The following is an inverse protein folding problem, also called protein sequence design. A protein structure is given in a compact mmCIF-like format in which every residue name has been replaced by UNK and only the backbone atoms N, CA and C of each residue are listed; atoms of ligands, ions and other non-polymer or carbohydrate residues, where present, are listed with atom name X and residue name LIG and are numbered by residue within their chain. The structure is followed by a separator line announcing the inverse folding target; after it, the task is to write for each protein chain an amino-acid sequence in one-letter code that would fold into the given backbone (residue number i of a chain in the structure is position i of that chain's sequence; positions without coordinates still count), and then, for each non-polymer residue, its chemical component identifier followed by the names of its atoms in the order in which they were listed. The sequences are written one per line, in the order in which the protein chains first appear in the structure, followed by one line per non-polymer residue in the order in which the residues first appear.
data_IF_374390336024
#
_entry.id   IF_374390336024
#
_cell.length_a   1.000
_cell.length_b   1.000
_cell.length_c   1.000
_cell.angle_alpha   90.00
_cell.angle_beta   90.00
_cell.angle_gamma   90.00
#
_symmetry.space_group_name_H-M   'P 1'
#
loop_
_entity.id
_entity.type
_entity.pdbx_description
1 polymer ?
#
# COMPACT_ATOMS: atom_id res chain seq x y z
N UNK A 1 18.45 -63.20 18.10
CA UNK A 1 18.17 -62.56 16.85
C UNK A 1 17.04 -61.52 17.12
N UNK A 2 16.31 -60.84 17.76
CA UNK A 2 15.38 -60.10 18.23
C UNK A 2 15.20 -58.71 19.21
N UNK A 3 16.05 -58.04 19.31
CA UNK A 3 16.69 -56.82 19.57
C UNK A 3 17.02 -55.96 18.76
N UNK A 4 17.53 -56.05 17.34
CA UNK A 4 18.21 -55.50 16.52
C UNK A 4 16.81 -55.19 15.62
N UNK A 5 16.10 -55.46 15.25
CA UNK A 5 14.55 -54.83 14.33
C UNK A 5 13.89 -53.68 15.59
N UNK A 6 13.64 -53.41 16.32
CA UNK A 6 12.81 -52.29 17.09
C UNK A 6 13.43 -51.18 16.98
N UNK A 7 14.92 -51.12 17.13
CA UNK A 7 15.67 -49.91 16.83
C UNK A 7 15.34 -49.12 15.40
N UNK A 8 15.71 -49.93 14.32
CA UNK A 8 16.12 -49.14 13.14
C UNK A 8 14.40 -48.54 12.74
N UNK A 9 13.07 -48.95 13.47
CA UNK A 9 11.76 -48.50 12.70
C UNK A 9 11.04 -47.42 14.03
N UNK A 10 12.00 -47.04 15.37
CA UNK A 10 11.72 -45.98 15.87
C UNK A 10 12.79 -44.66 15.25
N UNK A 11 13.77 -45.13 14.76
CA UNK A 11 14.83 -43.74 13.97
C UNK A 11 13.88 -43.43 12.58
N UNK A 12 13.57 -44.39 11.71
CA UNK A 12 12.60 -44.03 10.16
C UNK A 12 11.24 -43.27 10.74
N UNK A 13 10.65 -43.52 12.09
CA UNK A 13 9.51 -43.11 12.52
C UNK A 13 9.76 -41.43 13.12
N UNK A 14 11.13 -40.97 13.70
CA UNK A 14 11.63 -39.71 14.27
C UNK A 14 11.66 -39.08 13.16
N UNK A 15 12.54 -39.47 11.77
CA UNK A 15 13.25 -38.70 10.55
C UNK A 15 11.89 -38.34 9.94
N UNK A 16 10.56 -39.10 10.02
CA UNK A 16 9.63 -38.68 9.34
C UNK A 16 8.64 -37.38 10.05
N UNK A 17 8.66 -37.51 11.23
CA UNK A 17 8.14 -36.65 12.35
C UNK A 17 8.48 -35.06 11.95
N UNK A 18 10.29 -35.63 12.11
CA UNK A 18 10.97 -33.86 11.87
C UNK A 18 10.75 -33.56 10.23
N UNK A 19 10.44 -34.24 9.31
CA UNK A 19 10.22 -33.93 8.29
C UNK A 19 8.88 -32.78 7.84
N UNK A 20 7.88 -33.52 8.53
CA UNK A 20 6.92 -32.70 8.63
C UNK A 20 6.21 -31.26 9.64
N UNK A 21 7.87 -31.23 10.23
CA UNK A 21 7.39 -30.16 11.17
C UNK A 21 7.97 -28.61 10.27
N UNK A 22 8.37 -28.81 9.24
CA UNK A 22 8.90 -27.20 8.37
C UNK A 22 8.08 -26.92 7.35
N UNK A 23 6.83 -27.17 8.07
CA UNK A 23 5.67 -26.01 7.35
C UNK A 23 6.23 -24.33 7.87
N UNK A 24 6.94 -23.45 7.34
CA UNK A 24 6.98 -22.34 7.55
C UNK A 24 5.57 -22.31 8.17
N UNK A 25 5.71 -21.19 8.94
CA UNK A 25 4.80 -20.72 9.52
C UNK A 25 4.56 -19.37 8.54
N UNK A 26 3.15 -19.04 7.98
CA UNK A 26 2.61 -18.61 7.03
C UNK A 26 2.70 -16.69 7.81
N UNK A 27 3.63 -15.89 6.35
CA UNK A 27 4.14 -14.88 7.24
C UNK A 27 3.06 -14.04 7.21
N UNK A 28 2.69 -12.79 7.96
CA UNK A 28 1.84 -11.94 7.99
C UNK A 28 1.34 -10.88 6.55
N UNK A 29 2.40 -10.57 5.79
CA UNK A 29 2.02 -10.07 4.34
C UNK A 29 1.30 -11.38 3.62
N UNK A 30 1.36 -13.04 3.68
CA UNK A 30 0.84 -13.59 3.12
C UNK A 30 -0.69 -13.75 3.27
N UNK A 31 -0.86 -13.54 5.10
CA UNK A 31 -2.38 -13.75 5.53
C UNK A 31 -2.84 -12.33 4.92
N UNK A 32 -2.61 -11.20 5.02
CA UNK A 32 -2.98 -9.78 4.38
C UNK A 32 -3.73 -10.06 2.84
N UNK A 33 -2.51 -10.67 1.91
CA UNK A 33 -3.17 -10.76 0.75
C UNK A 33 -3.72 -11.76 0.23
N UNK A 34 -3.81 -13.39 1.27
CA UNK A 34 -4.76 -13.81 1.02
C UNK A 34 -6.36 -13.68 1.34
N UNK A 35 -6.41 -12.35 2.36
CA UNK A 35 -7.46 -12.01 2.92
C UNK A 35 -8.26 -10.90 2.15
N UNK A 36 -6.78 -10.30 1.13
CA UNK A 36 -7.19 -9.25 0.08
C UNK A 36 -7.84 -10.36 -1.32
N UNK A 37 -7.58 -11.18 -1.67
CA UNK A 37 -7.74 -11.73 -2.44
C UNK A 37 -9.05 -12.65 -2.43
N UNK A 38 -9.59 -12.79 -1.03
CA UNK A 38 -10.80 -13.58 -0.59
C UNK A 38 -12.05 -12.76 -0.88
N UNK A 39 -13.04 -13.93 -1.15
CA UNK A 39 -14.58 -12.91 -1.12
C UNK A 39 -15.09 -12.55 0.17
N UNK A 40 -14.29 -12.56 1.46
CA UNK A 40 -14.64 -11.93 2.51
C UNK A 40 -14.69 -10.05 2.48
N UNK A 41 -15.95 -9.58 2.88
CA UNK A 41 -15.77 -8.07 2.70
C UNK A 41 -16.14 -7.08 3.91
N UNK A 42 -16.03 -8.67 5.15
CA UNK A 42 -16.61 -7.97 6.30
C UNK A 42 -15.12 -7.20 6.79
N UNK A 43 -13.83 -7.75 6.51
CA UNK A 43 -13.09 -7.17 6.45
C UNK A 43 -12.39 -6.13 6.10
N UNK A 44 -11.87 -4.87 6.58
CA UNK A 44 -11.40 -3.94 6.00
C UNK A 44 -10.29 -3.40 6.37
N UNK A 45 -8.89 -3.48 5.40
CA UNK A 45 -7.66 -2.63 5.42
C UNK A 45 -7.95 -1.49 5.42
N UNK A 46 -6.41 -1.19 6.48
CA UNK A 46 -5.84 -0.35 6.61
C UNK A 46 -4.82 0.06 6.11
N UNK A 47 -4.37 1.28 5.12
CA UNK A 47 -3.34 1.65 4.54
C UNK A 47 -3.27 2.89 4.97
N UNK A 48 -2.14 3.23 5.73
CA UNK A 48 -1.35 4.33 6.81
C UNK A 48 -0.42 5.19 5.43
N UNK A 49 -0.87 6.05 5.36
CA UNK A 49 -0.18 7.06 4.22
C UNK A 49 0.95 7.53 4.62
N UNK A 50 2.08 7.70 3.97
CA UNK A 50 3.59 7.67 4.17
C UNK A 50 3.71 7.45 5.45
N UNK A 51 3.33 6.30 6.06
CA UNK A 51 3.44 5.94 7.16
C UNK A 51 2.77 6.44 8.25
N UNK A 52 3.05 6.22 9.48
CA UNK A 52 3.02 6.97 10.38
C UNK A 52 3.67 8.42 11.07
N UNK A 53 2.86 9.43 10.07
CA UNK A 53 3.75 10.30 9.84
C UNK A 53 3.04 11.66 11.04
N UNK A 54 2.02 11.16 12.08
CA UNK A 54 1.75 11.97 12.85
C UNK A 54 2.24 11.72 14.02
N UNK A 55 3.21 10.85 14.07
CA UNK A 55 3.87 10.40 15.32
C UNK A 55 5.67 10.56 14.71
N UNK A 56 6.03 10.65 13.85
CA UNK A 56 6.99 10.64 12.98
C UNK A 56 7.28 11.16 11.90
N UNK A 57 8.59 11.49 11.28
CA UNK A 57 8.87 12.33 10.09
C UNK A 57 7.93 11.03 8.58
N UNK A 58 7.12 11.57 8.02
CA UNK A 58 6.82 10.82 6.83
C UNK A 58 7.82 10.03 6.23
N UNK A 59 7.03 9.29 5.57
CA UNK A 59 8.12 7.95 5.22
C UNK A 59 9.68 7.58 5.75
N UNK A 60 9.74 7.52 7.28
CA UNK A 60 10.86 7.04 7.64
C UNK A 60 10.56 5.67 8.17
N UNK A 61 11.92 5.31 8.46
CA UNK A 61 11.58 3.82 9.62
C UNK A 61 11.20 3.93 10.27
N UNK A 62 10.78 4.68 11.83
CA UNK A 62 9.97 4.49 12.57
C UNK A 62 8.55 5.11 11.89
N UNK A 63 8.03 5.53 11.17
CA UNK A 63 6.27 5.61 10.96
C UNK A 63 6.48 4.24 10.26
N UNK A 64 7.18 3.77 9.18
CA UNK A 64 6.62 2.14 8.94
C UNK A 64 6.75 1.10 9.99
N UNK A 65 7.86 1.32 11.07
CA UNK A 65 7.57 0.50 12.04
C UNK A 65 6.64 0.16 13.04
N UNK A 66 6.20 1.81 13.04
CA UNK A 66 5.00 2.31 13.69
C UNK A 66 3.79 1.62 13.21
N UNK A 67 3.28 1.39 12.05
CA UNK A 67 2.21 1.32 10.82
C UNK A 67 2.54 -0.04 11.29
N UNK A 68 3.24 -1.08 11.75
CA UNK A 68 3.48 -2.34 11.56
C UNK A 68 3.17 -2.78 12.90
N UNK A 69 3.56 -2.06 13.98
CA UNK A 69 2.94 -2.40 15.97
C UNK A 69 1.84 -2.13 15.78
N UNK A 70 1.51 -1.05 15.23
CA UNK A 70 -0.40 -0.69 15.46
C UNK A 70 -1.00 -1.80 14.39
N UNK A 71 -0.54 -2.59 13.55
CA UNK A 71 -1.16 -3.65 12.69
C UNK A 71 -1.89 -3.11 11.69
N UNK A 72 -1.58 -2.05 11.24
CA UNK A 72 -2.36 -1.92 9.64
C UNK A 72 -1.80 -3.04 9.02
N UNK A 73 -2.30 -2.46 7.46
CA UNK A 73 -2.97 -4.01 6.59
C UNK A 73 -1.54 -3.51 5.50
N UNK A 74 -1.35 -1.87 5.51
CA UNK A 74 -0.42 -1.19 3.72
C UNK A 74 0.03 0.01 4.65
N UNK A 75 1.59 -0.09 4.09
CA UNK A 75 1.57 1.19 4.23
C UNK A 75 2.06 1.64 2.58
N UNK A 76 2.24 3.01 2.86
CA UNK A 76 1.94 3.79 1.75
C UNK A 76 2.98 4.48 1.82
N UNK A 77 4.01 4.51 0.86
CA UNK A 77 5.50 5.22 0.32
C UNK A 77 5.48 5.64 -0.45
N UNK A 78 6.15 6.83 -0.50
CA UNK A 78 6.56 7.84 -1.94
C UNK A 78 7.75 7.55 -2.27
N UNK A 79 8.30 6.86 -3.70
CA UNK A 79 9.27 6.66 -4.26
C UNK A 79 9.95 8.13 -5.56
N UNK A 80 11.54 8.59 -5.46
CA UNK A 80 11.39 9.64 -5.96
C UNK A 80 13.38 8.77 -5.95
N UNK A 81 13.43 9.28 -7.80
CA UNK A 81 14.59 8.49 -7.94
C UNK A 81 15.58 9.93 -8.35
N UNK A 82 17.10 9.47 -7.88
CA UNK A 82 18.12 9.82 -7.68
C UNK A 82 18.88 10.39 -8.89
N UNK A 83 19.94 11.10 -9.23
CA UNK A 83 20.62 11.46 -10.10
C UNK A 83 21.25 10.24 -10.60
N UNK A 84 21.69 9.19 -9.80
CA UNK A 84 22.59 8.32 -9.92
C UNK A 84 21.53 6.63 -10.10
N UNK A 85 20.29 6.80 -10.29
CA UNK A 85 19.37 6.12 -10.29
C UNK A 85 19.09 5.20 -8.92
N UNK A 86 19.10 5.53 -7.80
CA UNK A 86 18.32 4.78 -6.28
C UNK A 86 17.19 5.43 -6.09
N UNK A 87 16.38 4.72 -5.98
CA UNK A 87 15.11 5.33 -5.36
C UNK A 87 15.32 5.71 -4.08
N UNK A 88 14.96 6.83 -3.46
CA UNK A 88 15.20 6.90 -2.13
C UNK A 88 12.84 7.44 -1.20
N UNK A 89 12.84 7.32 -0.26
CA UNK A 89 11.54 8.20 0.27
C UNK A 89 11.24 8.88 0.61
N UNK A 90 10.75 9.95 0.00
CA UNK A 90 10.17 11.43 -0.34
C UNK A 90 9.03 11.65 -1.51
N UNK A 91 8.07 12.12 -0.61
CA UNK A 91 7.02 12.74 -1.13
C UNK A 91 7.47 13.48 -2.87
N UNK A 92 7.99 14.97 -2.29
CA UNK A 92 7.87 15.75 -2.91
C UNK A 92 9.35 15.42 -4.05
N UNK A 93 9.67 16.12 -5.28
CA UNK A 93 10.78 15.95 -6.08
C UNK A 93 11.97 17.00 -6.06
N UNK A 94 11.73 17.39 -4.73
CA UNK A 94 12.64 18.53 -3.68
C UNK A 94 12.93 17.66 -2.09
N UNK A 95 14.12 18.28 -1.89
CA UNK A 95 14.73 17.78 -0.02
C UNK A 95 13.76 18.95 0.66
N UNK A 96 13.41 20.35 0.35
CA UNK A 96 13.04 21.42 0.89
C UNK A 96 12.45 21.11 2.07
N UNK A 97 11.48 20.49 1.87
CA UNK A 97 10.00 20.74 3.15
C UNK A 97 10.11 19.12 3.45
N UNK A 98 10.75 18.77 3.48
CA UNK A 98 10.82 17.10 4.82
C UNK A 98 11.77 17.18 5.07
N UNK A 99 12.93 17.45 4.47
CA UNK A 99 14.65 17.12 5.13
C UNK A 99 15.26 18.49 5.18
N UNK A 100 16.70 18.41 6.01
CA UNK A 100 17.29 19.64 6.57
C UNK A 100 18.18 19.71 4.78
N UNK A 101 18.12 19.10 3.83
CA UNK A 101 19.05 19.26 2.45
C UNK A 101 17.67 20.52 2.04
N UNK A 102 18.45 20.43 0.73
CA UNK A 102 17.71 21.70 -0.65
C UNK A 102 18.36 21.44 -1.74
N UNK A 103 17.33 21.84 -3.03
CA UNK A 103 17.32 21.10 -4.42
C UNK A 103 16.39 20.07 -4.65
N UNK A 104 16.89 19.84 -6.06
CA UNK A 104 15.75 18.65 -6.47
C UNK A 104 16.66 17.21 -6.45
N UNK A 105 15.42 16.02 -6.07
CA UNK A 105 16.29 14.76 -6.05
C UNK A 105 17.01 14.74 -7.08
N UNK A 106 16.41 14.55 -8.13
CA UNK A 106 17.00 14.05 -9.34
C UNK A 106 17.97 15.00 -9.94
N UNK A 107 18.86 15.75 -9.22
CA UNK A 107 20.28 16.37 -9.37
C UNK A 107 20.52 15.82 -8.18
N UNK A 108 21.32 15.01 -7.53
CA UNK A 108 21.98 14.94 -6.26
C UNK A 108 22.35 13.47 -6.75
N UNK A 109 22.86 13.00 -5.74
CA UNK A 109 23.34 11.92 -6.28
C UNK A 109 22.97 11.07 -4.33
N UNK A 110 22.58 9.60 -4.51
CA UNK A 110 22.03 9.15 -2.88
C UNK A 110 23.00 9.01 -2.03
N UNK A 111 24.38 9.03 -2.18
CA UNK A 111 25.54 9.87 -1.49
C UNK A 111 25.58 11.15 -0.75
N UNK A 112 25.14 12.13 -1.65
CA UNK A 112 24.39 13.43 -1.49
C UNK A 112 23.61 13.41 0.07
N UNK A 113 22.62 12.77 -1.05
CA UNK A 113 21.07 13.19 -0.21
C UNK A 113 21.30 12.71 1.60
N UNK A 114 22.35 11.53 1.72
CA UNK A 114 22.23 10.91 2.46
C UNK A 114 22.91 11.06 3.66
N UNK A 115 23.45 12.42 3.53
CA UNK A 115 24.10 13.83 4.26
C UNK A 115 22.88 14.08 4.85
N UNK A 116 22.25 14.51 4.96
CA UNK A 116 20.68 15.28 4.98
C UNK A 116 19.66 14.76 6.24
N UNK A 117 18.86 15.39 7.22
CA UNK A 117 18.12 14.32 8.21
C UNK A 117 16.65 14.78 7.56
N UNK A 118 15.84 13.58 7.86
CA UNK A 118 13.73 14.30 7.80
C UNK A 118 14.12 15.61 9.18
N UNK A 119 12.73 16.09 8.80
CA UNK A 119 12.12 16.90 9.67
C UNK A 119 10.85 16.18 10.21
N UNK A 120 10.41 16.51 11.21
CA UNK A 120 9.36 16.37 12.32
C UNK A 120 8.28 16.00 11.18
N UNK A 121 7.49 15.26 11.28
CA UNK A 121 6.31 15.33 10.57
C UNK A 121 5.69 15.01 9.15
N UNK A 122 5.34 15.88 8.73
CA UNK A 122 5.36 16.42 7.02
C UNK A 122 6.51 17.21 6.30
N UNK A 123 7.21 17.85 7.54
CA UNK A 123 8.16 18.73 7.17
C UNK A 123 7.61 20.40 7.38
N UNK A 124 7.85 21.20 6.15
CA UNK A 124 7.39 22.72 6.37
C UNK A 124 8.26 23.34 7.09
N UNK A 125 7.47 24.72 6.72
CA UNK A 125 7.82 25.88 7.63
C UNK A 125 7.74 25.76 9.06
N UNK A 126 9.19 25.63 10.20
CA UNK A 126 8.61 25.62 11.63
C UNK A 126 9.14 23.91 11.94
N UNK A 127 9.08 22.51 10.87
CA UNK A 127 9.48 21.46 11.27
C UNK A 127 10.67 21.63 11.83
N UNK A 128 11.63 20.50 13.34
CA UNK A 128 12.35 20.34 13.58
C UNK A 128 13.22 19.45 12.75
N UNK A 129 14.85 20.19 12.93
CA UNK A 129 15.26 18.87 12.08
C UNK A 129 14.96 17.65 13.08
N UNK A 130 15.30 16.36 12.56
CA UNK A 130 14.96 14.93 13.69
C UNK A 130 16.60 14.34 13.75
N UNK A 131 16.70 13.11 13.72
CA UNK A 131 17.72 12.03 14.12
C UNK A 131 17.39 10.97 12.74
N UNK A 132 16.48 11.23 11.89
CA UNK A 132 15.80 9.84 11.23
C UNK A 132 16.45 10.40 9.64
N UNK A 133 17.31 9.19 9.12
CA UNK A 133 17.91 9.30 8.11
C UNK A 133 16.60 9.27 6.48
N UNK A 134 17.07 9.57 5.63
CA UNK A 134 16.44 9.20 4.28
C UNK A 134 16.62 7.81 3.97
N UNK A 135 15.32 7.11 4.09
CA UNK A 135 15.02 5.77 3.71
C UNK A 135 15.52 5.78 2.01
N UNK A 136 16.09 4.54 1.47
CA UNK A 136 15.78 3.78 0.22
C UNK A 136 14.96 3.35 -0.10
N UNK A 137 14.35 2.71 -1.61
CA UNK A 137 13.31 1.79 -1.40
C UNK A 137 13.68 0.52 -1.36
N UNK A 138 14.41 -0.03 -1.11
CA UNK A 138 15.49 -1.40 -0.93
C UNK A 138 15.61 -1.46 0.58
N UNK A 139 15.65 -0.22 1.27
CA UNK A 139 15.84 -0.01 2.92
C UNK A 139 14.68 -0.61 3.39
N UNK A 140 13.23 -0.16 3.19
CA UNK A 140 11.99 0.36 3.53
C UNK A 140 11.11 -1.30 3.04
N UNK A 141 11.70 -1.84 1.73
CA UNK A 141 11.43 -3.19 1.34
C UNK A 141 11.86 -3.99 2.46
N UNK A 142 13.17 -3.82 2.64
CA UNK A 142 13.49 -4.89 3.43
C UNK A 142 12.72 -5.16 5.29
N UNK A 143 12.42 -4.25 5.58
CA UNK A 143 11.95 -3.40 7.26
C UNK A 143 10.81 -3.88 6.80
N UNK A 144 9.99 -4.21 5.31
CA UNK A 144 8.18 -4.62 5.31
C UNK A 144 8.47 -5.74 4.84
N UNK A 145 9.36 -6.81 4.71
CA UNK A 145 9.06 -7.87 4.55
C UNK A 145 8.55 -9.11 4.96
N UNK A 146 7.73 -9.96 4.58
CA UNK A 146 6.88 -10.51 5.32
C UNK A 146 5.93 -10.19 7.18
N UNK A 147 5.74 -8.32 6.45
CA UNK A 147 5.32 -7.81 8.03
C UNK A 147 3.81 -7.32 7.30
N UNK A 148 4.13 -6.30 6.26
CA UNK A 148 3.29 -5.42 6.10
C UNK A 148 3.02 -5.46 4.43
N UNK A 149 2.10 -5.20 4.09
CA UNK A 149 2.39 -5.08 2.37
C UNK A 149 2.73 -3.23 2.18
N UNK A 150 3.12 -2.95 0.75
CA UNK A 150 3.83 -1.38 0.31
C UNK A 150 3.30 -1.59 -0.47
N UNK A 151 2.02 -0.22 -0.63
CA UNK A 151 2.16 -0.01 -1.68
C UNK A 151 2.55 1.68 -2.42
N UNK A 152 3.38 1.55 -2.82
CA UNK A 152 4.99 2.77 -3.87
C UNK A 152 3.60 3.90 -4.55
N UNK A 153 3.88 4.78 -4.45
CA UNK A 153 2.89 5.93 -4.87
C UNK A 153 4.24 6.58 -5.63
N UNK A 154 3.86 7.39 -6.40
CA UNK A 154 4.88 7.79 -7.96
C UNK A 154 5.08 6.98 -8.83
N UNK A 155 4.70 5.35 -8.63
CA UNK A 155 5.05 4.66 -9.74
C UNK A 155 5.28 4.71 -11.12
N UNK A 156 4.58 5.53 -11.27
CA UNK A 156 4.23 5.83 -12.74
C UNK A 156 5.48 6.65 -13.68
N UNK A 157 6.01 7.10 -12.38
CA UNK A 157 6.75 8.47 -13.08
C UNK A 157 8.69 7.10 -13.68
N UNK A 158 8.65 5.67 -13.45
CA UNK A 158 9.85 5.08 -13.27
C UNK A 158 9.17 3.87 -13.29
N UNK A 159 8.14 3.14 -13.51
CA UNK A 159 7.41 2.42 -13.41
C UNK A 159 8.52 0.59 -13.85
N UNK A 160 9.37 0.69 -14.42
CA UNK A 160 10.17 -0.22 -14.98
C UNK A 160 10.89 -0.70 -13.56
N UNK A 161 12.28 0.84 -13.38
CA UNK A 161 13.10 0.39 -12.38
C UNK A 161 12.97 0.63 -11.10
N UNK A 162 11.27 0.68 -10.96
CA UNK A 162 11.18 0.55 -9.14
C UNK A 162 10.79 -0.77 -9.29
N UNK A 163 9.96 -1.48 -10.45
CA UNK A 163 9.58 -3.11 -9.91
C UNK A 163 11.17 -3.81 -10.45
N UNK A 164 12.16 -3.84 -10.83
CA UNK A 164 13.04 -4.24 -10.84
C UNK A 164 13.74 -3.86 -9.28
N UNK A 165 13.97 -2.96 -8.57
CA UNK A 165 14.17 -3.18 -7.37
C UNK A 165 13.24 -3.75 -6.67
N UNK A 166 11.92 -3.60 -6.67
CA UNK A 166 10.56 -4.88 -6.28
C UNK A 166 10.90 -6.02 -6.47
N UNK A 167 11.48 -6.92 -7.51
CA UNK A 167 12.08 -8.12 -7.94
C UNK A 167 13.12 -8.80 -7.45
N UNK A 168 14.49 -7.34 -7.57
CA UNK A 168 15.71 -7.60 -6.84
C UNK A 168 15.76 -8.07 -5.04
N UNK A 169 14.26 -6.99 -4.30
CA UNK A 169 13.89 -7.53 -3.10
C UNK A 169 13.42 -8.47 -2.66
N UNK A 170 13.00 -9.25 -3.98
CA UNK A 170 11.95 -10.73 -3.53
C UNK A 170 10.70 -9.89 -3.08
N UNK A 171 10.10 -9.26 -3.47
CA UNK A 171 9.35 -8.20 -2.59
C UNK A 171 7.57 -8.41 -3.91
N UNK A 172 7.77 -9.03 -4.76
CA UNK A 172 7.15 -8.64 -5.98
C UNK A 172 5.36 -9.07 -5.27
N UNK A 173 5.30 -10.09 -4.55
CA UNK A 173 3.81 -10.47 -3.64
C UNK A 173 3.69 -9.36 -2.72
N UNK A 174 4.28 -8.88 -2.22
CA UNK A 174 4.08 -7.94 -1.12
C UNK A 174 4.14 -6.19 -1.62
N UNK A 175 4.11 -5.89 -2.53
CA UNK A 175 3.74 -4.79 -3.01
C UNK A 175 2.77 -5.00 -4.05
N UNK A 176 1.64 -3.50 -3.93
CA UNK A 176 0.72 -2.85 -4.37
C UNK A 176 1.14 -2.00 -5.50
N UNK A 177 0.81 -1.82 -6.90
CA UNK A 177 1.27 -0.40 -7.42
C UNK A 177 0.17 -0.15 -8.16
N UNK A 178 0.11 1.55 -8.27
CA UNK A 178 -1.05 1.87 -9.23
C UNK A 178 -1.25 3.00 -9.96
N UNK A 179 -2.19 3.14 -10.90
CA UNK A 179 -1.92 4.30 -12.10
C UNK A 179 -3.72 5.17 -11.99
N UNK A 180 -2.91 6.14 -12.84
CA UNK A 180 -4.47 6.85 -13.51
C UNK A 180 -4.84 6.57 -14.42
N UNK A 181 -3.90 5.25 -15.37
CA UNK A 181 -3.79 5.10 -16.71
C UNK A 181 -5.47 3.78 -17.27
N UNK A 182 -5.94 4.11 -18.38
CA UNK A 182 -6.37 2.97 -18.83
C UNK A 182 -6.27 2.05 -18.69
N UNK A 183 -6.79 0.99 -19.66
CA UNK A 183 -6.35 -0.82 -19.59
C UNK A 183 -4.94 -0.50 -20.49
N UNK A 184 -5.32 -0.29 -21.99
CA UNK A 184 -4.04 -0.23 -22.71
C UNK A 184 -2.78 0.24 -22.60
N UNK A 185 -3.24 1.62 -21.43
CA UNK A 185 -1.86 2.91 -21.24
C UNK A 185 -1.29 1.29 -20.01
N UNK A 186 -1.90 1.06 -19.39
CA UNK A 186 -1.24 0.91 -18.20
C UNK A 186 -0.70 -0.85 -18.68
N UNK A 187 -0.80 -1.43 -19.26
CA UNK A 187 -0.42 -2.62 -19.59
C UNK A 187 1.25 -2.15 -20.29
N UNK A 188 1.02 -1.08 -21.21
CA UNK A 188 2.57 -1.11 -22.18
C UNK A 188 3.05 -0.02 -21.23
N UNK A 189 2.98 0.78 -20.14
CA UNK A 189 3.85 1.52 -19.13
C UNK A 189 5.08 0.68 -18.57
N UNK A 190 4.06 -0.85 -18.24
CA UNK A 190 5.25 -1.90 -17.55
C UNK A 190 4.89 -3.47 -18.15
N UNK A 191 5.22 -3.11 -19.51
CA UNK A 191 4.81 -4.19 -19.90
C UNK A 191 5.52 -5.75 -20.13
N UNK A 192 6.32 -5.21 -19.72
CA UNK A 192 7.55 -6.89 -19.24
C UNK A 192 6.96 -7.31 -17.98
N UNK A 193 6.84 -6.79 -16.88
CA UNK A 193 6.02 -6.94 -15.79
C UNK A 193 4.55 -6.79 -15.44
N UNK A 194 3.47 -6.77 -16.37
CA UNK A 194 2.16 -6.89 -16.43
C UNK A 194 1.80 -8.39 -16.54
N UNK A 195 2.94 -9.67 -16.95
CA UNK A 195 2.25 -11.03 -16.56
C UNK A 195 2.15 -11.22 -14.99
N UNK A 196 2.77 -10.64 -14.06
CA UNK A 196 2.92 -10.61 -12.40
C UNK A 196 1.81 -9.81 -12.44
N UNK A 197 1.29 -8.80 -12.99
CA UNK A 197 -0.31 -8.86 -12.59
C UNK A 197 -1.14 -9.61 -13.16
N UNK A 198 -1.21 -10.29 -14.49
CA UNK A 198 -2.04 -11.48 -14.86
C UNK A 198 -2.16 -12.84 -14.22
N UNK A 199 -0.90 -13.14 -13.24
CA UNK A 199 -0.66 -14.33 -12.50
C UNK A 199 -0.91 -14.23 -11.17
N UNK A 200 -1.35 -12.62 -11.18
CA UNK A 200 -1.29 -11.97 -9.25
C UNK A 200 -0.63 -12.19 -8.57
N UNK A 201 0.91 -12.24 -9.30
CA UNK A 201 1.49 -12.00 -8.15
C UNK A 201 2.18 -10.27 -8.07
N UNK A 202 1.66 -9.75 -8.67
CA UNK A 202 1.82 -8.17 -8.39
C UNK A 202 -0.04 -7.62 -8.67
N UNK A 203 0.46 -7.25 -7.43
CA UNK A 203 -1.18 -6.18 -6.74
C UNK A 203 -1.35 -4.88 -7.90
N UNK A 204 -1.96 -4.83 -8.54
CA UNK A 204 -2.30 -3.44 -9.44
C UNK A 204 -3.48 -2.73 -9.59
N UNK A 205 -3.42 -1.74 -9.18
CA UNK A 205 -4.84 -0.80 -9.02
C UNK A 205 -5.42 0.01 -9.67
N UNK A 206 -6.47 -0.07 -10.02
CA UNK A 206 -6.43 1.89 -11.19
C UNK A 206 -6.88 2.82 -10.24
N UNK A 207 -6.05 3.64 -10.53
CA UNK A 207 -6.74 5.19 -9.59
C UNK A 207 -7.95 5.66 -10.41
N UNK A 208 -9.38 5.40 -9.98
CA UNK A 208 -10.23 6.37 -10.35
C UNK A 208 -10.70 7.87 -9.79
N UNK A 209 -10.19 8.80 -10.30
CA UNK A 209 -10.57 10.10 -9.86
C UNK A 209 -11.44 11.05 -10.08
N UNK A 210 -12.58 11.00 -9.37
CA UNK A 210 -14.11 11.63 -9.85
C UNK A 210 -13.28 13.11 -8.79
N UNK A 211 -12.80 14.02 -9.09
CA UNK A 211 -12.12 14.57 -7.73
C UNK A 211 -11.18 16.01 -8.77
N UNK A 212 -10.28 17.15 -8.58
CA UNK A 212 -9.38 17.86 -8.75
C UNK A 212 -9.52 17.97 -10.26
N UNK A 213 -10.59 18.16 -10.78
CA UNK A 213 -11.24 18.46 -12.48
C UNK A 213 -10.80 16.91 -13.25
N UNK A 214 -10.59 15.99 -12.59
CA UNK A 214 -10.23 14.94 -13.73
C UNK A 214 -11.63 14.17 -13.39
N UNK A 215 -12.77 14.43 -13.49
CA UNK A 215 -14.05 13.82 -13.15
C UNK A 215 -14.05 13.05 -14.97
N UNK A 216 -13.71 13.87 -16.43
CA UNK A 216 -14.33 13.33 -17.90
C UNK A 216 -12.88 12.25 -17.73
N UNK A 217 -11.90 12.37 -17.19
CA UNK A 217 -10.65 11.17 -17.48
C UNK A 217 -11.49 9.64 -16.96
N UNK A 218 -11.43 10.28 -15.40
CA UNK A 218 -12.28 9.12 -14.93
C UNK A 218 -13.70 8.10 -14.91
N UNK A 219 -14.24 9.11 -15.46
CA UNK A 219 -15.63 8.47 -16.77
C UNK A 219 -14.83 7.56 -17.82
N UNK A 220 -14.16 8.31 -18.91
CA UNK A 220 -13.78 7.07 -19.68
C UNK A 220 -12.86 6.16 -18.94
N UNK A 221 -11.95 5.94 -18.07
CA UNK A 221 -11.44 4.80 -17.89
C UNK A 221 -11.87 3.83 -17.03
N UNK A 222 -12.83 4.49 -16.25
CA UNK A 222 -13.44 3.48 -15.45
C UNK A 222 -14.46 2.29 -15.76
N UNK A 223 -15.39 2.40 -17.04
CA UNK A 223 -16.08 1.77 -17.61
C UNK A 223 -15.07 0.85 -18.17
N UNK A 224 -14.29 1.00 -18.83
CA UNK A 224 -13.03 0.47 -19.68
C UNK A 224 -12.06 -0.95 -18.98
N UNK A 225 -11.73 -0.33 -17.71
CA UNK A 225 -11.58 -1.20 -16.45
C UNK A 225 -12.54 -2.14 -15.79
N UNK A 226 -13.81 -1.77 -15.94
CA UNK A 226 -14.92 -2.49 -15.43
C UNK A 226 -15.11 -3.77 -16.76
N UNK A 227 -14.60 -3.71 -18.09
CA UNK A 227 -15.01 -3.98 -19.04
C UNK A 227 -13.85 -4.96 -19.70
N UNK A 228 -12.32 -4.90 -18.72
CA UNK A 228 -11.70 -5.72 -19.08
C UNK A 228 -11.26 -7.11 -18.83
N UNK A 229 -11.50 -8.16 -19.16
CA UNK A 229 -11.81 -9.38 -19.16
C UNK A 229 -9.96 -10.52 -19.82
N UNK A 230 -9.72 -11.49 -18.76
CA UNK A 230 -10.40 -11.61 -17.41
C UNK A 230 -9.56 -10.61 -16.55
N UNK A 231 -10.48 -9.85 -15.50
CA UNK A 231 -9.77 -8.89 -14.85
C UNK A 231 -8.39 -8.74 -14.38
N UNK A 232 -8.01 -7.75 -14.62
CA UNK A 232 -6.27 -7.71 -14.46
C UNK A 232 -6.57 -6.76 -13.25
N UNK A 233 -7.21 -6.01 -12.42
CA UNK A 233 -7.54 -5.49 -11.30
C UNK A 233 -8.50 -5.92 -10.21
N UNK A 234 -7.83 -6.43 -8.90
CA UNK A 234 -8.18 -6.97 -8.10
C UNK A 234 -8.98 -6.05 -7.08
N UNK A 235 -8.69 -4.33 -7.10
CA UNK A 235 -9.23 -3.29 -6.50
C UNK A 235 -9.29 -2.31 -7.39
N UNK A 236 -10.08 -1.18 -6.90
CA UNK A 236 -9.90 0.25 -7.50
C UNK A 236 -10.10 1.30 -6.40
N UNK A 237 -8.81 1.73 -6.48
CA UNK A 237 -8.42 3.56 -5.57
C UNK A 237 -9.73 4.57 -6.63
N UNK A 238 -10.82 4.57 -5.49
CA UNK A 238 -11.88 5.62 -5.98
C UNK A 238 -11.46 7.18 -5.09
N UNK A 239 -11.40 7.97 -5.65
CA UNK A 239 -11.17 9.48 -5.22
C UNK A 239 -12.25 10.18 -5.54
N UNK A 240 -13.24 11.20 -4.73
CA UNK A 240 -14.49 11.57 -5.05
C UNK A 240 -14.58 12.51 -4.08
N UNK A 241 -15.05 14.31 -4.83
CA UNK A 241 -15.30 14.99 -4.33
C UNK A 241 -16.71 15.78 -4.06
N UNK A 242 -17.67 15.10 -4.85
CA UNK A 242 -18.81 15.46 -5.13
C UNK A 242 -19.86 14.08 -4.88
N UNK A 243 -21.30 14.32 -4.12
CA UNK A 243 -22.48 13.18 -4.97
C UNK A 243 -22.54 12.28 -6.35
N UNK A 244 -21.99 12.99 -7.03
CA UNK A 244 -22.18 12.67 -7.94
C UNK A 244 -20.67 11.92 -8.41
N UNK A 245 -19.86 12.22 -8.25
CA UNK A 245 -18.30 11.20 -7.72
C UNK A 245 -18.48 10.07 -6.78
N UNK A 246 -19.30 10.19 -5.62
CA UNK A 246 -19.52 9.06 -4.54
C UNK A 246 -21.12 8.24 -5.80
N UNK A 247 -21.64 8.44 -6.64
CA UNK A 247 -22.58 7.54 -6.88
C UNK A 247 -21.98 6.37 -8.08
N UNK A 248 -20.51 7.01 -8.37
CA UNK A 248 -19.86 6.13 -9.67
C UNK A 248 -19.37 4.81 -8.93
N UNK A 249 -19.39 4.73 -7.13
CA UNK A 249 -18.90 3.84 -6.34
C UNK A 249 -19.86 2.49 -6.71
N UNK A 250 -20.72 2.87 -6.93
CA UNK A 250 -21.85 1.68 -7.53
C UNK A 250 -21.54 0.90 -9.07
N UNK A 251 -21.11 1.50 -9.74
CA UNK A 251 -20.63 1.28 -11.03
C UNK A 251 -19.63 -0.25 -10.69
N UNK A 252 -18.47 0.21 -9.58
CA UNK A 252 -17.62 -0.73 -9.17
C UNK A 252 -17.98 -1.57 -8.31
N UNK A 253 -18.63 -1.79 -7.44
CA UNK A 253 -19.31 -2.04 -6.24
C UNK A 253 -20.12 -3.49 -7.27
N UNK A 254 -21.12 -3.43 -8.36
CA UNK A 254 -21.73 -4.26 -9.62
C UNK A 254 -20.90 -5.01 -10.32
N UNK A 255 -19.52 -4.10 -10.77
CA UNK A 255 -18.53 -5.03 -11.18
C UNK A 255 -18.36 -6.25 -11.39
N UNK A 256 -18.30 -6.94 -12.44
CA UNK A 256 -18.19 -8.80 -12.72
C UNK A 256 -17.09 -8.62 -11.12
N UNK A 257 -16.83 -10.05 -10.38
CA UNK A 257 -16.09 -10.53 -9.50
C UNK A 257 -16.17 -9.25 -8.10
N UNK A 258 -16.79 -8.31 -8.01
CA UNK A 258 -16.87 -7.56 -6.80
C UNK A 258 -15.57 -6.73 -6.63
N UNK A 259 -14.75 -6.26 -7.17
CA UNK A 259 -13.57 -6.08 -6.74
C UNK A 259 -13.28 -5.07 -5.36
N UNK A 260 -12.40 -4.78 -4.67
CA UNK A 260 -12.38 -4.16 -3.80
C UNK A 260 -12.19 -2.78 -4.25
N UNK A 261 -13.14 -1.82 -2.70
CA UNK A 261 -12.69 -0.66 -3.48
C UNK A 261 -11.87 0.44 -1.96
N UNK A 262 -11.31 1.07 -2.43
CA UNK A 262 -10.17 1.79 -2.08
C UNK A 262 -10.69 3.07 -1.77
N UNK A 263 -10.57 3.67 -0.64
CA UNK A 263 -11.23 4.99 -0.74
C UNK A 263 -9.87 5.99 0.45
N UNK A 264 -9.58 7.01 -0.33
CA UNK A 264 -8.71 7.66 0.37
C UNK A 264 -9.53 8.68 1.27
N UNK A 265 -9.24 8.89 2.46
CA UNK A 265 -9.93 10.15 3.65
C UNK A 265 -9.20 10.51 4.05
N UNK A 266 -8.05 11.03 4.00
CA UNK A 266 -6.97 12.09 4.38
C UNK A 266 -7.85 13.24 4.52
N UNK A 267 -8.18 13.39 3.07
CA UNK A 267 -8.93 15.28 3.05
C UNK A 267 -10.39 15.27 2.51
N UNK A 268 -10.93 16.17 2.52
CA UNK A 268 -12.38 15.92 2.36
C UNK A 268 -12.32 16.11 0.77
N UNK A 269 -11.92 16.38 0.44
CA UNK A 269 -11.57 16.49 -1.80
C UNK A 269 -11.42 15.23 -1.90
N UNK A 270 -11.14 14.32 -1.17
CA UNK A 270 -11.09 12.81 -1.76
C UNK A 270 -11.80 12.15 -1.55
N UNK A 271 -12.71 12.21 -0.87
CA UNK A 271 -13.84 11.38 0.14
C UNK A 271 -15.36 12.72 0.38
N UNK A 272 -15.58 12.87 -0.62
CA UNK A 272 -16.85 13.81 -0.59
C UNK A 272 -17.21 14.07 0.13
N UNK A 273 -16.63 15.17 0.63
CA UNK A 273 -16.23 16.18 2.33
C UNK A 273 -16.08 15.41 3.77
N UNK A 274 -16.17 13.62 3.53
CA UNK A 274 -15.87 13.24 4.65
C UNK A 274 -14.18 12.68 5.02
N UNK A 275 -13.28 13.82 5.01
CA UNK A 275 -11.78 13.73 5.45
C UNK A 275 -11.27 13.26 7.09
N UNK A 276 -10.54 12.56 7.12
CA UNK A 276 -9.90 12.20 8.92
C UNK A 276 -10.03 12.99 9.73
N UNK A 277 -10.40 14.32 9.50
CA UNK A 277 -10.45 15.33 10.39
C UNK A 277 -12.11 15.02 11.27
N UNK A 278 -12.45 15.19 10.09
CA UNK A 278 -14.16 14.57 10.63
C UNK A 278 -14.35 13.40 11.20
N UNK A 279 -13.73 12.28 10.61
CA UNK A 279 -13.87 11.31 10.62
C UNK A 279 -13.28 10.84 12.82
N UNK A 280 -12.07 11.28 13.45
CA UNK A 280 -11.37 11.62 14.08
C UNK A 280 -12.68 12.23 14.98
N UNK A 281 -13.77 12.83 15.09
CA UNK A 281 -15.01 13.11 16.00
C UNK A 281 -15.94 12.99 15.69
N UNK A 282 -16.52 12.46 14.40
CA UNK A 282 -17.40 11.52 14.08
C UNK A 282 -16.81 10.45 13.27
N UNK A 283 -16.58 9.63 13.36
CA UNK A 283 -16.12 8.12 12.77
C UNK A 283 -17.43 7.47 11.75
N UNK A 284 -18.12 7.37 12.18
CA UNK A 284 -19.55 6.81 11.31
C UNK A 284 -20.27 7.54 10.21
N UNK A 285 -20.19 8.96 10.29
CA UNK A 285 -20.84 9.88 9.29
C UNK A 285 -19.34 10.16 8.03
N UNK A 286 -18.12 9.47 8.26
CA UNK A 286 -17.33 9.70 7.87
C UNK A 286 -16.60 8.15 7.16
N UNK A 287 -15.74 7.63 8.09
CA UNK A 287 -15.29 6.25 7.99
C UNK A 287 -16.72 5.67 7.78
N UNK A 288 -17.23 5.27 8.79
CA UNK A 288 -18.57 4.67 8.50
C UNK A 288 -19.18 4.86 7.52
N UNK A 289 -19.39 5.76 6.62
CA UNK A 289 -19.97 6.01 5.56
C UNK A 289 -19.39 5.67 4.66
N UNK A 290 -17.92 5.77 4.49
CA UNK A 290 -17.35 5.46 3.26
C UNK A 290 -17.65 3.67 3.05
N UNK A 291 -17.46 3.08 4.40
CA UNK A 291 -17.97 1.46 4.45
C UNK A 291 -19.52 1.58 3.81
N UNK A 292 -20.39 2.27 4.25
CA UNK A 292 -21.41 1.87 3.70
C UNK A 292 -21.59 2.28 2.28
N UNK A 293 -20.39 2.38 1.46
CA UNK A 293 -20.98 2.73 0.33
C UNK A 293 -19.81 1.34 -0.74
N UNK A 294 -19.68 0.45 0.47
CA UNK A 294 -19.30 -0.41 0.20
C UNK A 294 -17.44 -0.45 0.00
N UNK A 295 -16.60 0.44 0.45
CA UNK A 295 -15.56 0.36 0.85
C UNK A 295 -14.95 -0.68 1.48
N UNK A 296 -13.67 -1.57 1.17
CA UNK A 296 -13.11 -2.16 2.22
C UNK A 296 -11.70 -2.42 2.54
N UNK A 297 -11.47 -0.94 1.74
CA UNK A 297 -9.95 -0.41 1.91
C UNK A 297 -10.00 1.14 2.33
N UNK A 298 -9.28 1.46 3.39
CA UNK A 298 -8.89 2.67 3.50
C UNK A 298 -7.54 3.41 3.84
N UNK A 299 -7.30 4.09 3.29
CA UNK A 299 -6.42 5.40 3.38
C UNK A 299 -6.22 6.29 4.46
N UNK A 300 -5.40 6.26 5.02
CA UNK A 300 -5.58 7.53 6.59
C UNK A 300 -4.99 7.86 6.82
N UNK A 301 -4.42 9.46 7.51
CA UNK A 301 -3.55 9.78 8.36
C UNK A 301 -3.92 9.72 9.45
N UNK A 302 -4.65 9.24 9.85
CA UNK A 302 -4.67 8.66 11.55
C UNK A 302 -5.41 7.14 11.43
N UNK A 303 -4.27 6.31 11.07
CA UNK A 303 -4.06 4.82 11.10
C UNK A 303 -4.48 4.04 13.08
N UNK A 304 -3.81 4.86 13.83
CA UNK A 304 -4.58 4.13 15.12
C UNK A 304 -6.08 4.49 15.43
N UNK A 305 -6.40 5.46 15.31
CA UNK A 305 -7.85 5.92 15.50
C UNK A 305 -9.03 4.70 14.42
N UNK A 306 -8.51 4.87 13.43
CA UNK A 306 -9.36 3.99 12.33
C UNK A 306 -9.08 2.26 12.81
N UNK A 307 -8.35 2.51 12.88
CA UNK A 307 -7.96 1.07 13.89
C UNK A 307 -8.76 0.51 15.03
N UNK A 308 -9.20 1.16 15.93
CA UNK A 308 -9.63 1.67 17.21
C UNK A 308 -11.37 1.44 16.74
N UNK A 309 -11.01 2.29 16.00
CA UNK A 309 -13.12 2.74 15.15
C UNK A 309 -13.08 1.01 14.32
N UNK A 310 -12.19 0.61 13.82
CA UNK A 310 -12.75 -0.96 13.12
C UNK A 310 -12.69 -1.78 13.65
N UNK A 311 -11.65 -2.03 15.23
CA UNK A 311 -11.95 -3.21 15.89
C UNK A 311 -13.15 -3.20 16.35
N UNK A 312 -13.73 -1.62 17.10
CA UNK A 312 -15.07 -1.49 17.88
C UNK A 312 -16.31 -2.48 16.88
N UNK A 313 -16.29 -1.72 15.68
CA UNK A 313 -17.46 -2.52 14.86
C UNK A 313 -17.27 -3.93 14.42
N UNK A 314 -15.91 -4.82 15.07
CA UNK A 314 -16.12 -5.85 14.31
C UNK A 314 -15.36 -6.00 12.59
N UNK A 315 -14.67 -4.90 12.37
CA UNK A 315 -14.60 -5.17 11.15
C UNK A 315 -12.73 -5.29 10.78
N UNK A 316 -11.97 -5.29 11.89
CA UNK A 316 -10.50 -5.54 11.49
C UNK A 316 -9.93 -6.63 12.57
N UNK A 317 -9.51 -7.80 12.18
CA UNK A 317 -9.38 -8.97 13.02
C UNK A 317 -8.05 -9.47 12.00
N UNK A 318 -7.19 -9.50 12.16
CA UNK A 318 -5.89 -10.28 11.32
C UNK A 318 -5.60 -11.69 12.67
#
# INVERSE_FOLDING_TARGET
MKRRTFLAAAACAALTLLAAASATAQTRTERIREKLLSNDRNYVFVAMHRGDWRNFPENSKDAILSCIALGADIVELDAQMTKDGHFILLHDGSLDRTTTGKGKVKDLTLAEIKKFKLKSNQGGKGAKATKYDILTLEEALALTKGRILVNIDKFTQHPYEILQVVEKAGAMKEVLVKSTHGPAEAKSLFKEYWKNVESGELLYMPVVQFCWKKHEHAAKILPEWIAEEPRKASMYEVCMDSDAGAAQLEKVRKAPGAPRIWINTMWDTLNNGRGDVKGFTNPDSTWGWSLSQGATMLQTDYGAEMLVYLNRIGRHSL
#
